data_IF_689179603672
#
_entry.id   IF_689179603672
#
_cell.length_a   1.000
_cell.length_b   1.000
_cell.length_c   1.000
_cell.angle_alpha   90.00
_cell.angle_beta   90.00
_cell.angle_gamma   90.00
#
_symmetry.space_group_name_H-M   'P 1'
#
loop_
_entity.id
_entity.type
_entity.pdbx_description
1 polymer ?
#
# COMPACT_ATOMS: atom_id res chain seq x y z
N UNK A 1 12.80 -29.21 39.19
CA UNK A 1 11.31 -28.16 39.51
C UNK A 1 10.67 -27.31 38.59
N UNK A 2 11.75 -26.89 37.47
CA UNK A 2 11.47 -26.05 36.48
C UNK A 2 10.57 -26.62 35.31
N UNK A 3 11.19 -28.02 35.08
CA UNK A 3 10.89 -28.76 33.89
C UNK A 3 9.56 -29.08 34.17
N UNK A 4 8.88 -29.48 35.35
CA UNK A 4 7.26 -29.58 35.10
C UNK A 4 6.52 -28.70 34.79
N UNK A 5 6.99 -27.37 35.23
CA UNK A 5 6.33 -26.24 35.25
C UNK A 5 5.93 -26.01 33.65
N UNK A 6 7.41 -26.22 32.78
CA UNK A 6 7.15 -25.78 31.40
C UNK A 6 5.91 -27.18 30.17
N UNK A 7 5.94 -28.25 30.97
CA UNK A 7 5.49 -29.56 30.51
C UNK A 7 3.29 -29.10 31.08
N UNK A 8 3.33 -27.99 32.18
CA UNK A 8 2.10 -28.01 32.13
C UNK A 8 1.20 -26.62 31.45
N UNK A 9 1.94 -25.69 31.22
CA UNK A 9 1.90 -25.06 30.49
C UNK A 9 1.80 -25.26 28.90
N UNK A 10 2.21 -26.89 28.66
CA UNK A 10 2.13 -26.89 27.40
C UNK A 10 1.18 -28.11 26.74
N UNK A 11 0.08 -28.26 27.83
CA UNK A 11 -0.85 -29.16 28.05
C UNK A 11 -2.09 -28.49 27.89
N UNK A 12 -2.58 -26.95 28.06
CA UNK A 12 -3.44 -26.32 27.91
C UNK A 12 -4.12 -26.14 26.97
N UNK A 13 -5.23 -26.62 26.63
CA UNK A 13 -5.62 -26.04 24.98
C UNK A 13 -6.19 -25.20 24.99
N UNK A 14 -6.16 -24.36 25.77
CA UNK A 14 -6.64 -22.89 25.62
C UNK A 14 -5.35 -22.17 25.19
N UNK A 15 -4.51 -22.46 25.94
CA UNK A 15 -2.68 -21.22 25.55
C UNK A 15 -2.38 -21.66 23.86
N UNK A 16 -2.58 -23.02 23.42
CA UNK A 16 -2.27 -23.06 21.64
C UNK A 16 -2.93 -22.75 21.06
N UNK A 17 -4.35 -21.49 21.10
CA UNK A 17 -4.77 -20.84 20.58
C UNK A 17 -4.17 -19.23 20.20
N UNK A 18 -3.57 -18.92 21.15
CA UNK A 18 -2.52 -17.62 21.69
C UNK A 18 -1.60 -17.83 20.79
N UNK A 19 -0.77 -18.47 20.67
CA UNK A 19 0.76 -18.92 19.69
C UNK A 19 0.63 -17.98 18.52
N UNK A 20 0.32 -16.78 18.62
CA UNK A 20 0.97 -16.24 16.62
C UNK A 20 1.19 -16.91 16.24
N UNK A 21 1.51 -17.73 15.47
CA UNK A 21 2.45 -18.85 14.49
C UNK A 21 3.02 -17.27 14.11
N UNK A 22 4.47 -17.03 14.58
CA UNK A 22 5.56 -16.52 14.28
C UNK A 22 5.89 -17.58 12.57
N UNK A 23 5.07 -16.54 11.74
CA UNK A 23 5.35 -17.17 10.82
C UNK A 23 6.98 -17.08 10.50
N UNK A 24 7.69 -17.67 9.78
CA UNK A 24 8.76 -17.82 9.62
C UNK A 24 8.83 -16.67 8.74
N UNK A 25 10.16 -16.37 9.02
CA UNK A 25 10.70 -15.08 7.81
C UNK A 25 11.14 -15.63 6.73
N UNK A 26 10.76 -16.29 5.66
CA UNK A 26 10.77 -16.50 4.68
C UNK A 26 11.73 -15.42 3.56
N UNK A 27 12.82 -15.94 2.80
CA UNK A 27 13.32 -15.08 2.29
C UNK A 27 12.00 -14.34 1.29
N UNK A 28 12.27 -12.72 0.84
CA UNK A 28 11.74 -11.66 0.41
C UNK A 28 11.55 -12.20 -1.26
N UNK A 29 10.33 -12.33 -1.66
CA UNK A 29 9.67 -12.36 -2.53
C UNK A 29 9.70 -10.98 -3.44
N UNK A 30 10.58 -10.35 -4.18
CA UNK A 30 10.82 -8.95 -4.72
C UNK A 30 9.45 -9.04 -5.74
N UNK A 31 8.55 -8.01 -5.39
CA UNK A 31 7.37 -7.52 -5.97
C UNK A 31 8.34 -6.79 -7.18
N UNK A 32 8.04 -7.54 -8.76
CA UNK A 32 8.43 -6.11 -9.74
C UNK A 32 7.86 -4.90 -9.66
N UNK A 33 9.00 -3.59 -9.79
CA UNK A 33 8.65 -2.63 -9.31
C UNK A 33 7.67 -2.13 -10.81
N UNK A 34 6.87 -1.63 -10.89
CA UNK A 34 6.09 -1.28 -12.18
C UNK A 34 6.36 -0.27 -12.72
N UNK A 35 6.45 -0.12 -14.11
CA UNK A 35 7.09 0.49 -15.52
C UNK A 35 7.06 1.86 -15.06
N UNK A 36 5.90 2.31 -14.67
CA UNK A 36 5.40 3.49 -14.76
C UNK A 36 4.38 4.11 -13.52
N UNK A 37 4.33 5.41 -13.28
CA UNK A 37 2.85 5.65 -12.14
C UNK A 37 1.96 5.01 -12.10
N UNK A 38 1.60 4.60 -11.57
CA UNK A 38 0.20 3.95 -11.91
C UNK A 38 -0.29 2.74 -12.03
N UNK A 39 0.57 2.12 -12.93
CA UNK A 39 0.21 0.83 -14.09
C UNK A 39 -0.40 0.08 -12.76
N UNK A 40 0.20 -0.08 -11.70
CA UNK A 40 -0.32 -1.32 -10.40
C UNK A 40 -0.62 -0.48 -9.31
N UNK A 41 -1.56 -0.44 -8.94
CA UNK A 41 -2.90 -0.17 -7.42
C UNK A 41 -3.18 -0.74 -6.66
N UNK A 42 -3.16 -0.62 -5.29
CA UNK A 42 -3.58 -1.48 -4.58
C UNK A 42 -5.31 -0.30 -3.58
N UNK A 43 -6.03 -1.20 -3.29
CA UNK A 43 -6.90 -0.71 -2.62
C UNK A 43 -7.39 -1.85 -1.80
N UNK A 44 -7.70 -1.03 -0.51
CA UNK A 44 -8.73 -0.99 0.91
C UNK A 44 -9.49 -0.24 0.97
N UNK A 45 -10.25 -0.88 1.83
CA UNK A 45 -11.41 -0.36 2.55
C UNK A 45 -11.39 0.01 3.87
N UNK A 46 -11.87 0.46 4.90
CA UNK A 46 -11.84 1.28 5.93
C UNK A 46 -12.73 1.89 6.75
N UNK A 47 -12.46 1.88 7.90
CA UNK A 47 -13.71 2.79 8.61
C UNK A 47 -12.77 3.42 9.73
N UNK A 48 -13.05 4.58 9.74
CA UNK A 48 -12.96 5.51 10.93
C UNK A 48 -13.55 6.71 11.33
N UNK A 49 -13.87 6.92 12.35
CA UNK A 49 -14.52 7.93 12.92
C UNK A 49 -16.00 7.97 12.41
N UNK A 50 -16.91 6.79 12.49
CA UNK A 50 -18.07 6.35 12.42
C UNK A 50 -18.59 6.30 10.33
N UNK A 51 -17.30 6.64 9.81
CA UNK A 51 -17.15 6.60 8.35
C UNK A 51 -16.12 5.85 7.53
N UNK A 52 -16.95 4.76 6.35
CA UNK A 52 -15.97 4.28 5.82
C UNK A 52 -15.43 4.94 4.54
N UNK A 53 -13.99 4.41 4.09
CA UNK A 53 -13.74 5.24 3.13
C UNK A 53 -12.77 4.10 2.49
N UNK A 54 -12.25 4.51 1.12
CA UNK A 54 -11.88 3.37 0.31
C UNK A 54 -10.24 4.65 0.10
N UNK A 55 -9.15 3.61 0.38
CA UNK A 55 -7.68 4.34 -0.09
C UNK A 55 -7.38 3.16 -1.11
N UNK A 56 -6.61 3.94 -2.12
CA UNK A 56 -5.99 3.74 -3.50
C UNK A 56 -4.67 4.20 -3.29
N UNK A 57 -3.98 3.18 -3.14
CA UNK A 57 -2.06 3.32 -3.43
C UNK A 57 -1.58 2.70 -4.47
N UNK A 58 -0.51 4.14 -5.07
CA UNK A 58 -0.16 3.40 -6.36
C UNK A 58 1.52 2.78 -5.44
N UNK A 59 2.13 1.69 -6.33
CA UNK A 59 2.71 0.73 -5.93
C UNK A 59 4.38 1.45 -6.38
N UNK A 60 4.29 2.13 -7.54
CA UNK A 60 5.08 3.09 -7.99
C UNK A 60 5.74 4.53 -7.38
N UNK A 61 4.73 5.04 -6.88
CA UNK A 61 5.09 6.75 -6.61
C UNK A 61 4.55 6.78 -4.92
N UNK A 62 3.81 5.47 -4.50
CA UNK A 62 3.32 5.88 -3.24
C UNK A 62 2.01 6.82 -2.77
N UNK A 63 1.39 7.44 -4.31
CA UNK A 63 0.43 8.03 -4.28
C UNK A 63 -0.73 7.63 -3.70
N UNK A 64 -0.98 8.02 -2.24
CA UNK A 64 -2.50 7.64 -1.89
C UNK A 64 -3.66 8.69 -2.33
N UNK A 65 -4.67 7.91 -3.18
CA UNK A 65 -5.90 8.46 -3.02
C UNK A 65 -7.38 8.28 -2.07
N UNK A 66 -8.32 8.62 -1.27
CA UNK A 66 -9.08 8.60 -0.33
C UNK A 66 -10.11 8.82 -0.77
N UNK A 67 -11.27 8.08 -0.77
CA UNK A 67 -12.56 8.73 -0.82
C UNK A 67 -13.53 8.47 0.39
N UNK A 68 -14.44 9.06 0.76
CA UNK A 68 -15.47 8.75 1.92
C UNK A 68 -16.36 8.02 1.21
N UNK A 69 -17.15 6.97 1.46
CA UNK A 69 -18.46 6.06 1.16
C UNK A 69 -19.60 6.20 2.06
N UNK A 70 -20.16 6.77 1.34
CA UNK A 70 -22.07 6.67 2.05
C UNK A 70 -22.00 5.53 2.22
N UNK A 71 -22.54 4.88 1.47
CA UNK A 71 -22.01 3.46 2.11
C UNK A 71 -21.47 2.38 1.23
N UNK A 72 -21.29 1.06 1.99
CA UNK A 72 -20.78 -0.08 1.33
C UNK A 72 -20.92 -0.96 0.08
N UNK A 73 -21.20 -0.47 -0.80
CA UNK A 73 -22.40 -0.80 -1.82
C UNK A 73 -20.82 -1.29 -3.21
N UNK A 74 -21.05 -1.95 -4.01
CA UNK A 74 -20.24 -2.03 -5.11
C UNK A 74 -20.38 -1.32 -5.77
N UNK A 75 -21.95 -0.35 -6.36
CA UNK A 75 -22.07 0.88 -6.98
C UNK A 75 -21.09 1.85 -6.18
N UNK A 76 -21.28 2.10 -5.12
CA UNK A 76 -20.69 3.36 -4.69
C UNK A 76 -19.02 3.45 -5.03
N UNK A 77 -19.10 2.20 -4.88
CA UNK A 77 -17.18 1.99 -4.50
C UNK A 77 -16.56 2.04 -6.53
N UNK A 78 -17.48 1.29 -6.94
CA UNK A 78 -16.97 1.65 -8.70
C UNK A 78 -16.97 3.04 -9.15
N UNK A 79 -18.34 4.13 -8.60
CA UNK A 79 -18.71 5.28 -9.37
C UNK A 79 -17.27 5.78 -8.74
N UNK A 80 -16.78 5.35 -7.60
CA UNK A 80 -15.38 6.43 -6.81
C UNK A 80 -14.46 5.90 -7.57
N UNK A 81 -14.03 4.84 -8.23
CA UNK A 81 -13.00 4.62 -8.78
C UNK A 81 -12.86 4.94 -10.37
N UNK A 82 -14.47 4.97 -10.91
CA UNK A 82 -14.21 5.45 -12.26
C UNK A 82 -13.94 6.77 -12.02
N UNK A 83 -14.43 7.67 -11.22
CA UNK A 83 -14.15 9.08 -10.92
C UNK A 83 -12.04 9.18 -10.41
N UNK A 84 -11.65 8.02 -10.14
CA UNK A 84 -10.26 8.12 -9.75
C UNK A 84 -9.45 8.10 -11.09
N UNK A 85 -10.32 6.80 -11.79
CA UNK A 85 -9.52 6.61 -13.01
C UNK A 85 -9.27 7.85 -14.05
N UNK A 86 -10.38 8.22 -14.22
CA UNK A 86 -10.51 9.68 -14.82
C UNK A 86 -9.60 10.46 -14.73
N UNK A 87 -9.02 10.70 -13.53
CA UNK A 87 -8.13 11.84 -12.97
C UNK A 87 -6.47 10.98 -12.92
N UNK A 88 -6.13 10.01 -13.02
CA UNK A 88 -5.11 9.28 -12.60
C UNK A 88 -4.60 8.24 -13.61
N UNK A 89 -5.85 7.86 -14.49
CA UNK A 89 -6.09 6.90 -15.95
C UNK A 89 -6.12 6.09 -15.30
N UNK A 90 -6.33 4.68 -16.00
CA UNK A 90 -7.15 3.32 -15.43
C UNK A 90 -5.89 2.46 -15.48
N UNK A 91 -5.11 1.68 -14.24
CA UNK A 91 -4.36 1.06 -13.85
C UNK A 91 -4.26 -0.13 -14.72
N UNK A 92 -3.08 -1.10 -14.87
CA UNK A 92 -2.95 -2.18 -15.72
C UNK A 92 -3.69 -3.05 -14.57
N UNK A 93 -2.74 -3.06 -13.29
CA UNK A 93 -3.06 -4.12 -12.56
C UNK A 93 -3.78 -3.33 -11.34
N UNK A 94 -4.68 -3.96 -10.55
CA UNK A 94 -5.81 -3.10 -9.47
C UNK A 94 -5.17 -4.64 -8.39
N UNK A 95 -5.29 -4.50 -7.22
CA UNK A 95 -5.25 -5.04 -6.07
C UNK A 95 -6.09 -5.05 -5.42
N UNK A 96 -7.00 -6.36 -5.03
CA UNK A 96 -7.63 -6.16 -3.38
C UNK A 96 -8.48 -7.05 -3.10
N UNK A 97 -8.63 -7.26 -1.62
CA UNK A 97 -8.94 -8.70 -0.52
C UNK A 97 -10.83 -8.15 -0.94
N UNK A 98 -11.32 -6.87 -1.02
CA UNK A 98 -12.45 -6.53 -0.88
C UNK A 98 -13.78 -6.57 -1.53
N UNK A 99 -12.89 -6.57 -2.77
CA UNK A 99 -13.80 -6.43 -4.45
C UNK A 99 -13.90 -7.86 -4.89
N UNK A 100 -14.89 -8.48 -4.74
CA UNK A 100 -15.02 -9.85 -5.25
C UNK A 100 -16.65 -9.90 -6.14
N UNK A 101 -17.47 -9.33 -5.71
CA UNK A 101 -18.92 -9.13 -6.59
C UNK A 101 -18.74 -8.84 -7.97
N UNK A 102 -20.41 -10.03 -8.56
CA UNK A 102 -20.38 -9.55 -10.17
C UNK A 102 -19.45 -8.48 -10.72
N UNK A 103 -20.50 -7.39 -10.34
CA UNK A 103 -20.52 -5.90 -10.87
C UNK A 103 -19.31 -5.55 -10.74
N UNK A 104 -18.26 -5.98 -9.80
CA UNK A 104 -16.93 -5.24 -10.12
C UNK A 104 -15.81 -6.14 -11.05
N UNK A 105 -16.43 -7.39 -11.50
CA UNK A 105 -15.58 -8.54 -12.46
C UNK A 105 -15.93 -7.70 -13.70
N UNK A 106 -17.45 -7.54 -14.22
CA UNK A 106 -17.80 -6.70 -15.13
C UNK A 106 -17.14 -5.18 -15.84
N UNK A 107 -16.72 -4.86 -14.12
CA UNK A 107 -16.34 -3.26 -14.33
C UNK A 107 -14.75 -2.99 -14.71
N UNK A 108 -13.96 -4.58 -13.96
CA UNK A 108 -13.06 -4.52 -14.48
C UNK A 108 -12.48 -5.21 -15.90
N UNK A 109 -13.32 -5.89 -16.58
CA UNK A 109 -13.50 -6.81 -18.10
C UNK A 109 -14.19 -4.95 -18.46
N UNK A 110 -14.83 -4.06 -18.50
CA UNK A 110 -14.89 -3.01 -19.36
C UNK A 110 -14.27 -2.01 -19.21
N UNK A 111 -13.38 -1.56 -18.25
CA UNK A 111 -12.51 -0.71 -18.15
C UNK A 111 -11.01 -1.16 -18.55
N UNK A 112 -11.21 -2.54 -19.00
CA UNK A 112 -9.76 -3.47 -19.43
C UNK A 112 -8.16 -3.60 -18.21
N UNK A 113 -8.76 -3.75 -17.07
CA UNK A 113 -7.64 -4.01 -15.97
C UNK A 113 -7.57 -5.18 -15.27
N UNK A 114 -6.83 -5.67 -15.24
CA UNK A 114 -6.65 -6.99 -14.11
C UNK A 114 -6.73 -6.33 -12.95
N UNK A 115 -7.89 -7.44 -12.39
CA UNK A 115 -8.28 -7.54 -11.15
C UNK A 115 -7.53 -8.54 -10.51
N UNK A 116 -6.64 -8.39 -8.96
CA UNK A 116 -6.49 -9.55 -8.71
C UNK A 116 -6.93 -9.26 -7.14
N UNK A 117 -6.89 -10.71 -6.95
CA UNK A 117 -7.33 -10.68 -5.37
C UNK A 117 -6.36 -11.55 -4.61
N UNK A 118 -5.58 -11.31 -3.59
CA UNK A 118 -4.59 -11.87 -2.98
C UNK A 118 -5.27 -13.30 -2.27
N UNK A 119 -4.38 -13.96 -2.74
CA UNK A 119 -4.62 -15.25 -2.20
C UNK A 119 -3.44 -15.13 -0.95
N UNK A 120 -3.05 -16.08 0.17
CA UNK A 120 -2.91 -16.04 1.32
C UNK A 120 -1.45 -16.57 0.77
N UNK A 121 -0.62 -16.65 -0.22
CA UNK A 121 0.61 -17.22 -1.11
C UNK A 121 1.43 -16.10 -1.10
N UNK A 122 1.01 -14.81 -1.37
CA UNK A 122 1.27 -13.94 -2.24
C UNK A 122 1.78 -12.70 -1.07
N UNK A 123 1.13 -12.78 -0.41
CA UNK A 123 1.60 -11.45 1.14
C UNK A 123 2.78 -10.91 1.48
N UNK A 124 4.02 -11.45 1.30
CA UNK A 124 5.09 -10.89 1.26
C UNK A 124 5.29 -9.77 -0.13
N UNK A 125 5.00 -10.23 -1.18
CA UNK A 125 5.06 -9.44 -2.66
C UNK A 125 4.20 -7.80 -2.71
N UNK A 126 3.03 -7.94 -1.50
CA UNK A 126 2.34 -7.10 -1.35
C UNK A 126 2.44 -5.89 0.15
N UNK A 127 3.67 -6.61 0.72
CA UNK A 127 3.88 -5.70 2.02
C UNK A 127 4.04 -4.49 1.84
N UNK A 128 4.77 -3.71 0.80
CA UNK A 128 5.04 -2.08 0.76
C UNK A 128 3.79 -1.49 0.63
N UNK A 129 2.63 -1.87 0.14
CA UNK A 129 1.56 -1.16 -0.32
C UNK A 129 0.61 -1.43 1.41
N UNK A 130 0.63 -2.88 1.43
CA UNK A 130 -0.07 -3.08 2.98
C UNK A 130 0.74 -2.03 3.73
N UNK A 131 2.33 -2.07 4.16
CA UNK A 131 2.18 -0.77 4.68
C UNK A 131 2.13 0.54 4.40
N UNK A 132 2.19 1.08 3.35
CA UNK A 132 1.61 2.51 2.75
C UNK A 132 0.23 2.75 3.68
N UNK A 133 -0.68 1.87 3.32
CA UNK A 133 -2.16 1.90 3.51
C UNK A 133 -1.70 1.50 5.25
N UNK A 134 -1.42 1.31 5.92
CA UNK A 134 -0.72 1.04 7.22
C UNK A 134 -0.93 2.43 7.89
N UNK A 135 0.09 2.84 7.11
CA UNK A 135 1.03 3.99 7.29
C UNK A 135 -0.23 5.36 7.21
N UNK A 136 -0.81 5.44 6.11
CA UNK A 136 -1.63 6.40 5.72
C UNK A 136 -2.82 6.22 6.76
N UNK A 137 -3.19 5.15 7.10
CA UNK A 137 -4.83 4.65 7.61
C UNK A 137 -4.14 5.75 9.40
N UNK A 138 -3.07 5.18 9.94
CA UNK A 138 -2.05 6.02 11.26
C UNK A 138 -2.41 7.18 11.31
N UNK A 139 -2.26 7.65 10.32
CA UNK A 139 -1.57 9.44 9.88
C UNK A 139 -3.60 10.20 10.17
N UNK A 140 -4.41 9.37 9.36
CA UNK A 140 -5.72 9.91 9.29
C UNK A 140 -6.17 9.48 10.68
N UNK A 141 -6.27 8.31 11.55
CA UNK A 141 -6.04 9.03 13.09
C UNK A 141 -6.24 9.57 13.80
N UNK A 142 -4.82 10.29 13.56
CA UNK A 142 -4.06 11.41 14.37
C UNK A 142 -4.55 12.47 13.70
N UNK A 143 -4.81 13.33 12.93
CA UNK A 143 -5.67 14.36 12.40
C UNK A 143 -6.63 15.10 12.19
N UNK A 144 -7.06 15.72 12.75
CA UNK A 144 -8.83 16.56 12.77
C UNK A 144 -9.13 16.57 11.39
N UNK A 145 -7.78 16.87 9.92
CA UNK A 145 -8.07 17.39 8.84
C UNK A 145 -7.24 16.16 8.35
N UNK A 146 -8.62 14.98 7.32
CA UNK A 146 -7.67 14.16 6.51
C UNK A 146 -7.35 14.31 5.28
N UNK A 147 -7.69 15.71 4.90
CA UNK A 147 -7.13 16.50 3.60
C UNK A 147 -5.59 16.87 3.36
N UNK A 148 -5.54 17.73 4.79
CA UNK A 148 -4.67 18.25 5.01
C UNK A 148 -3.73 17.43 5.68
N UNK A 149 -3.45 16.47 6.54
CA UNK A 149 -2.47 15.59 6.74
C UNK A 149 -2.17 14.77 5.25
N UNK A 150 -3.06 14.30 4.24
CA UNK A 150 -2.70 13.34 3.28
C UNK A 150 -2.03 14.41 2.24
N UNK A 151 -2.23 16.12 1.94
CA UNK A 151 -1.31 16.52 1.44
C UNK A 151 -0.02 16.94 1.96
N UNK A 152 0.03 16.51 3.32
CA UNK A 152 1.73 16.75 3.61
C UNK A 152 2.19 15.55 3.57
N UNK A 153 1.84 14.47 3.92
CA UNK A 153 2.15 13.19 3.40
C UNK A 153 2.66 13.08 1.77
N UNK A 154 1.70 13.54 0.69
CA UNK A 154 1.55 13.81 -0.22
C UNK A 154 3.21 14.48 -0.62
N UNK A 155 3.96 15.45 0.42
CA UNK A 155 4.83 16.43 -0.41
C UNK A 155 5.76 15.93 0.72
N UNK A 156 5.74 14.91 1.72
CA UNK A 156 6.76 14.14 2.59
C UNK A 156 7.75 13.20 1.57
N UNK A 157 9.05 13.33 1.58
CA UNK A 157 9.71 13.19 1.22
C UNK A 157 10.08 11.45 1.67
N UNK A 158 10.12 10.42 0.71
CA UNK A 158 10.18 8.94 1.54
C UNK A 158 11.50 8.77 1.50
N UNK A 159 11.79 8.59 2.41
CA UNK A 159 13.06 7.55 3.20
C UNK A 159 14.27 7.19 2.06
N UNK A 160 15.67 8.01 2.01
CA UNK A 160 16.42 6.83 0.87
C UNK A 160 16.13 7.81 -0.18
N UNK A 161 14.81 7.64 -0.91
CA UNK A 161 14.71 7.82 -2.20
C UNK A 161 14.78 9.47 -2.15
N UNK A 162 14.36 10.67 -1.51
CA UNK A 162 14.63 12.28 -1.09
C UNK A 162 13.38 12.91 -1.97
N UNK A 163 12.56 11.71 -2.38
CA UNK A 163 11.66 12.35 -3.59
C UNK A 163 10.28 12.15 -2.88
N UNK A 164 9.50 12.97 -2.70
CA UNK A 164 8.04 12.80 -2.01
C UNK A 164 7.28 12.20 -2.93
N UNK A 165 5.79 11.61 -3.11
CA UNK A 165 4.98 10.93 -3.97
C UNK A 165 4.39 11.85 -4.63
N UNK A 166 4.24 12.91 -4.19
CA UNK A 166 3.74 14.20 -5.36
C UNK A 166 5.06 14.20 -6.14
N UNK A 167 6.30 14.27 -6.19
CA UNK A 167 7.38 14.39 -7.50
C UNK A 167 7.28 13.47 -7.84
N UNK A 168 7.05 12.26 -7.31
CA UNK A 168 7.01 11.02 -8.72
C UNK A 168 6.25 10.33 -8.99
N UNK A 169 4.73 11.48 -8.61
CA UNK A 169 3.87 10.95 -9.43
C UNK A 169 3.61 12.30 -10.38
N UNK A 170 3.54 13.53 -10.01
CA UNK A 170 3.64 14.63 -10.79
C UNK A 170 4.86 15.45 -11.54
N UNK A 171 5.70 14.98 -11.20
CA UNK A 171 6.94 15.60 -11.51
C UNK A 171 7.04 17.09 -10.52
N UNK A 172 6.71 17.31 -9.62
CA UNK A 172 6.53 18.42 -8.91
C UNK A 172 6.22 18.09 -7.28
N UNK A 173 5.98 19.67 -6.63
CA UNK A 173 5.54 19.28 -5.09
C UNK A 173 4.31 20.14 -5.21
N UNK A 174 3.46 19.87 -4.34
CA UNK A 174 2.36 20.64 -4.40
C UNK A 174 2.31 21.58 -2.84
N UNK A 175 1.52 22.70 -3.89
CA UNK A 175 1.18 24.38 -2.74
C UNK A 175 0.52 23.62 -1.74
N UNK A 176 1.57 23.05 -0.03
CA UNK A 176 0.86 22.99 1.14
C UNK A 176 0.64 24.07 2.31
N UNK A 177 0.00 24.15 3.27
CA UNK A 177 0.08 25.29 4.13
C UNK A 177 1.33 25.68 4.78
N UNK A 178 2.41 24.48 4.66
CA UNK A 178 3.44 24.85 4.99
C UNK A 178 4.30 25.95 3.79
N UNK A 179 5.34 26.61 4.05
CA UNK A 179 6.18 27.62 3.19
C UNK A 179 6.98 26.16 2.58
N UNK A 180 6.89 26.76 1.17
CA UNK A 180 7.41 25.82 0.07
C UNK A 180 8.17 26.22 -0.60
N UNK A 181 9.81 26.42 -1.01
CA UNK A 181 10.32 27.00 -2.16
C UNK A 181 9.89 26.80 -3.66
N UNK A 182 10.03 28.00 -4.33
CA UNK A 182 9.17 28.20 -5.34
C UNK A 182 9.83 26.80 -6.41
N UNK A 183 11.17 26.61 -6.73
CA UNK A 183 11.76 25.94 -7.23
C UNK A 183 11.19 24.01 -7.11
N UNK A 184 10.46 23.97 -6.17
CA UNK A 184 9.85 22.96 -5.75
C UNK A 184 8.63 23.17 -6.25
N UNK A 185 7.75 23.65 -6.78
CA UNK A 185 6.11 23.77 -6.75
C UNK A 185 6.33 23.24 -8.73
N UNK A 186 7.66 23.50 -9.24
CA UNK A 186 7.55 23.37 -10.58
C UNK A 186 8.27 22.01 -10.91
N UNK A 187 7.47 21.84 -12.24
CA UNK A 187 7.68 20.58 -12.78
C UNK A 187 9.22 20.26 -13.51
N UNK A 188 9.75 19.23 -12.60
CA UNK A 188 11.17 18.96 -12.80
C UNK A 188 11.56 17.80 -13.44
N UNK A 189 12.79 17.46 -14.56
CA UNK A 189 12.60 16.20 -15.10
C UNK A 189 13.64 14.91 -14.11
N UNK A 190 12.44 14.72 -13.30
CA UNK A 190 13.17 13.00 -12.51
C UNK A 190 13.92 12.32 -13.80
N UNK A 191 14.72 12.90 -14.08
CA UNK A 191 15.43 11.27 -14.84
C UNK A 191 15.66 10.34 -13.37
N UNK A 192 16.19 9.53 -13.75
CA UNK A 192 16.61 8.02 -12.75
C UNK A 192 15.38 7.29 -11.86
N UNK A 193 14.48 8.31 -11.61
CA UNK A 193 13.39 7.80 -10.77
C UNK A 193 13.51 6.41 -10.23
N UNK A 194 13.53 5.72 -11.67
CA UNK A 194 13.37 4.23 -11.49
C UNK A 194 14.26 3.38 -11.04
N UNK A 195 15.82 4.04 -11.41
CA UNK A 195 17.10 3.72 -10.91
C UNK A 195 16.99 3.92 -9.14
N UNK A 196 16.80 4.95 -8.83
CA UNK A 196 16.81 5.20 -7.57
C UNK A 196 16.08 3.85 -6.63
N UNK A 197 14.48 3.83 -7.39
CA UNK A 197 13.38 2.88 -6.78
C UNK A 197 14.19 1.65 -6.51
N UNK A 198 14.69 0.85 -8.03
CA UNK A 198 15.63 -0.44 -7.54
C UNK A 198 16.46 -0.29 -6.65
N UNK A 199 17.48 0.53 -6.54
CA UNK A 199 18.30 0.70 -5.36
C UNK A 199 18.11 0.40 -4.25
N UNK A 200 16.84 1.03 -4.20
CA UNK A 200 16.17 1.21 -2.76
C UNK A 200 15.49 -0.39 -2.70
N UNK A 201 14.85 -0.94 -3.81
CA UNK A 201 14.02 -2.46 -3.44
C UNK A 201 15.34 -3.44 -3.48
N UNK A 202 16.50 -3.01 -3.83
CA UNK A 202 17.20 -4.04 -3.55
C UNK A 202 18.21 -4.05 -2.28
N UNK A 203 18.63 -2.65 -1.74
CA UNK A 203 18.94 -2.50 -0.11
C UNK A 203 17.87 -3.03 1.08
N UNK A 204 16.43 -3.09 0.72
CA UNK A 204 15.59 -3.34 1.62
C UNK A 204 15.99 -4.99 1.53
N UNK A 205 15.86 -5.54 0.14
CA UNK A 205 15.84 -6.94 -0.08
C UNK A 205 17.03 -7.56 0.77
N UNK A 206 18.15 -6.65 0.99
CA UNK A 206 19.29 -7.70 1.30
C UNK A 206 19.24 -7.66 3.09
N UNK A 207 18.77 -6.13 3.52
CA UNK A 207 18.61 -6.15 5.02
C UNK A 207 17.35 -7.07 5.10
N UNK A 208 16.68 -7.22 4.90
CA UNK A 208 15.38 -8.35 5.52
C UNK A 208 16.04 -9.85 5.00
N UNK A 209 16.90 -9.93 3.88
CA UNK A 209 17.27 -11.40 3.86
C UNK A 209 18.33 -11.95 4.70
N UNK A 210 19.36 -10.97 5.12
CA UNK A 210 19.82 -11.59 6.07
C UNK A 210 19.32 -11.79 7.78
N UNK A 211 17.87 -11.02 7.88
CA UNK A 211 17.39 -11.85 8.84
C UNK A 211 16.43 -13.25 8.17
N UNK A 212 16.05 -14.00 7.53
CA UNK A 212 15.38 -14.35 6.68
C UNK A 212 15.98 -15.83 6.58
N UNK A 213 15.32 -17.03 6.60
CA UNK A 213 15.34 -18.04 6.19
C UNK A 213 15.46 -18.86 4.49
N UNK A 214 16.34 -19.02 4.22
CA UNK A 214 16.62 -19.42 2.55
C UNK A 214 15.09 -20.04 2.56
N UNK A 215 14.67 -19.53 0.83
CA UNK A 215 13.24 -20.37 0.65
C UNK A 215 13.76 -21.93 0.42
N UNK A 216 12.91 -22.93 0.46
CA UNK A 216 13.47 -24.16 0.00
C UNK A 216 13.63 -24.90 -1.22
N UNK A 217 14.09 -25.10 -2.35
CA UNK A 217 13.79 -25.15 -3.60
C UNK A 217 12.61 -25.69 -3.63
N UNK A 218 11.99 -25.93 -5.03
CA UNK A 218 10.74 -26.28 -5.68
C UNK A 218 11.47 -27.68 -6.13
#
# INVERSE_FOLDING_TARGET
>A
MAAQIEDFISNVQHVKRIKKNKQKNLAMIESELPEKPWSKVAADIFHLNGNDYILIVDYYSKWPEIHKLDNLTSKNTIAYLKSTFSRCGIPDIFYSVQFSSLEFKDFAKDYGFQHLTSSPTYAQSNGHAERTVQTIKSLLKKFKDPYKSLLDYRNTAITELDLSPAQIFYGRRLKAILPTTAPLLNANNTQDIRIKLKERQSKQKQYYDRHSKPLAPL
#
